data_IF_132253824204
#
_entry.id   IF_132253824204
#
_cell.length_a   1.000
_cell.length_b   1.000
_cell.length_c   1.000
_cell.angle_alpha   90.00
_cell.angle_beta   90.00
_cell.angle_gamma   90.00
#
_symmetry.space_group_name_H-M   'P 1'
#
loop_
_entity.id
_entity.type
_entity.pdbx_description
1 polymer ?
#
# COMPACT_ATOMS: atom_id res chain seq x y z
N UNK A 1 -2.96 0.51 -11.56
CA UNK A 1 -4.87 -0.11 -11.12
C UNK A 1 -5.60 1.23 -10.12
N UNK A 2 -5.50 1.05 -9.09
CA UNK A 2 -5.85 1.83 -7.90
C UNK A 2 -5.30 3.01 -7.52
N UNK A 3 -4.06 2.82 -7.38
CA UNK A 3 -2.58 4.09 -7.47
C UNK A 3 -2.90 4.98 -8.33
N UNK A 4 -3.16 4.47 -9.52
CA UNK A 4 -3.22 5.16 -11.01
C UNK A 4 -4.55 6.13 -10.69
N UNK A 5 -5.52 5.30 -10.32
CA UNK A 5 -6.78 6.24 -10.51
C UNK A 5 -7.38 7.15 -9.15
N UNK A 6 -6.32 7.24 -8.01
CA UNK A 6 -6.19 8.11 -7.18
C UNK A 6 -5.03 9.02 -7.39
N UNK A 7 -4.30 9.15 -7.97
CA UNK A 7 -3.91 10.12 -8.91
C UNK A 7 -3.93 11.11 -9.76
N UNK A 8 -4.61 10.33 -10.42
CA UNK A 8 -5.58 11.38 -11.79
C UNK A 8 -6.99 12.18 -11.15
N UNK A 9 -7.23 11.98 -9.28
CA UNK A 9 -8.30 12.40 -9.33
C UNK A 9 -7.39 13.94 -8.26
N UNK A 10 -6.73 13.19 -7.15
CA UNK A 10 -5.79 14.16 -7.14
C UNK A 10 -5.20 15.27 -7.22
N UNK A 11 -4.63 14.62 -8.54
CA UNK A 11 -4.52 15.68 -10.02
C UNK A 11 -4.92 17.17 -10.12
N UNK A 12 -6.04 16.53 -9.93
CA UNK A 12 -7.40 17.60 -10.00
C UNK A 12 -7.66 19.08 -9.00
N UNK A 13 -6.93 18.88 -7.85
CA UNK A 13 -6.75 19.18 -6.35
C UNK A 13 -5.43 20.21 -6.32
N UNK A 14 -5.83 21.12 -6.70
CA UNK A 14 -4.74 22.48 -6.53
C UNK A 14 -4.10 22.41 -5.10
N UNK A 15 -5.39 21.83 -4.00
CA UNK A 15 -4.85 21.77 -2.35
C UNK A 15 -3.43 21.01 -2.03
N UNK A 16 -3.51 19.91 -2.79
CA UNK A 16 -2.57 18.72 -2.64
C UNK A 16 -1.74 19.26 -3.94
N UNK A 17 -0.57 18.54 -3.09
CA UNK A 17 1.16 18.29 -3.87
C UNK A 17 1.69 16.68 -3.95
N UNK A 18 1.68 16.25 -4.90
CA UNK A 18 1.55 14.72 -5.30
C UNK A 18 2.84 14.52 -5.23
N UNK A 19 3.69 13.85 -3.89
CA UNK A 19 4.98 12.60 -3.97
C UNK A 19 4.60 11.72 -4.60
N UNK A 20 4.77 11.34 -5.56
CA UNK A 20 5.26 9.81 -6.32
C UNK A 20 6.47 9.13 -6.97
N UNK A 21 6.76 7.80 -6.42
CA UNK A 21 7.91 7.14 -7.33
C UNK A 21 7.57 6.00 -7.68
N UNK A 22 8.35 5.52 -8.93
CA UNK A 22 7.76 4.44 -9.41
C UNK A 22 8.75 3.32 -8.51
N UNK A 23 8.35 2.25 -9.01
CA UNK A 23 9.39 0.99 -8.33
C UNK A 23 10.95 0.74 -8.52
N UNK A 24 10.90 1.63 -9.81
CA UNK A 24 12.43 2.11 -10.44
C UNK A 24 13.07 2.70 -9.26
N UNK A 25 12.46 3.84 -9.15
CA UNK A 25 13.08 5.22 -8.08
C UNK A 25 13.10 4.73 -6.67
N UNK A 26 12.04 3.78 -6.07
CA UNK A 26 11.95 3.55 -4.92
C UNK A 26 11.46 1.85 -4.65
N UNK A 27 12.08 1.19 -4.08
CA UNK A 27 12.19 -0.27 -3.81
C UNK A 27 11.54 -0.04 -2.24
N UNK A 28 9.99 -0.31 -2.42
CA UNK A 28 9.17 -0.25 -1.07
C UNK A 28 9.33 -1.77 -0.12
N UNK A 29 10.14 -2.66 -0.29
CA UNK A 29 11.18 -3.65 0.61
C UNK A 29 12.17 -3.43 0.86
N UNK A 30 12.75 -2.53 0.52
CA UNK A 30 13.86 -2.21 1.05
C UNK A 30 13.81 -1.10 2.38
N UNK A 31 13.69 -1.78 3.79
CA UNK A 31 13.70 -0.59 4.38
C UNK A 31 14.72 0.48 4.83
N UNK A 32 15.42 0.66 4.23
CA UNK A 32 16.59 1.82 4.22
C UNK A 32 15.86 2.71 3.44
N UNK A 33 16.00 2.30 1.78
CA UNK A 33 15.43 3.53 1.47
C UNK A 33 14.02 4.32 1.61
N UNK A 34 12.97 3.22 1.84
CA UNK A 34 11.76 3.52 2.20
C UNK A 34 12.10 4.58 3.70
N UNK A 35 12.81 4.45 4.64
CA UNK A 35 13.15 5.62 6.11
C UNK A 35 13.65 6.64 5.22
N UNK A 36 14.74 6.14 4.11
CA UNK A 36 14.93 7.96 3.83
C UNK A 36 14.47 8.58 2.90
N UNK A 37 13.57 8.38 2.08
CA UNK A 37 12.20 8.47 1.44
C UNK A 37 11.78 9.27 2.44
N UNK A 38 11.33 9.08 3.44
CA UNK A 38 10.23 9.81 4.60
C UNK A 38 10.87 10.86 5.29
N UNK A 39 12.43 10.42 5.60
CA UNK A 39 12.77 11.29 6.28
C UNK A 39 13.23 12.97 5.18
N UNK A 40 13.15 12.67 4.10
CA UNK A 40 13.55 14.01 3.06
C UNK A 40 12.28 14.30 2.30
N UNK A 41 11.03 13.63 2.44
CA UNK A 41 9.97 14.24 1.87
C UNK A 41 9.03 14.61 3.05
N UNK A 42 8.75 15.58 2.93
CA UNK A 42 8.12 16.16 3.98
C UNK A 42 6.28 15.17 3.64
N UNK A 43 6.01 14.35 4.48
CA UNK A 43 4.96 13.40 3.96
C UNK A 43 3.66 13.62 5.20
N UNK A 44 2.18 14.22 4.18
CA UNK A 44 1.42 14.82 5.56
C UNK A 44 0.15 13.10 5.29
N UNK A 45 0.11 12.80 3.97
CA UNK A 45 -0.99 11.42 3.93
C UNK A 45 -0.19 10.83 3.27
N UNK A 46 -0.42 9.43 3.56
CA UNK A 46 -0.42 7.97 2.65
C UNK A 46 -1.39 7.18 2.11
N UNK A 47 -1.25 7.26 1.02
CA UNK A 47 -1.94 6.21 0.04
C UNK A 47 -1.20 5.49 -0.15
N UNK A 48 -1.51 4.14 0.69
CA UNK A 48 -0.51 2.35 0.50
C UNK A 48 -1.50 1.80 -0.54
N UNK A 49 -1.46 2.23 -1.87
CA UNK A 49 -1.93 1.47 -3.10
C UNK A 49 -1.41 0.66 -3.82
N UNK A 50 0.31 0.05 -2.85
CA UNK A 50 1.67 -0.85 -3.68
C UNK A 50 1.03 -2.17 -3.00
N UNK A 51 1.22 -3.22 -3.91
CA UNK A 51 0.99 -4.37 -3.36
C UNK A 51 1.66 -5.44 -4.43
N UNK A 52 2.32 -6.26 -3.88
CA UNK A 52 2.26 -7.78 -5.33
C UNK A 52 0.89 -8.52 -5.41
N UNK A 53 0.44 -7.81 -6.35
CA UNK A 53 -0.71 -8.55 -6.97
C UNK A 53 -0.84 -9.53 -8.02
N UNK A 54 -1.46 -10.27 -8.29
CA UNK A 54 -1.81 -11.44 -9.22
C UNK A 54 -3.11 -12.31 -9.35
N UNK A 55 -3.02 -13.13 -10.42
CA UNK A 55 -4.21 -13.85 -10.24
C UNK A 55 -4.13 -15.64 -9.90
N UNK A 56 -4.69 -15.92 -9.72
CA UNK A 56 -5.45 -17.57 -9.29
C UNK A 56 -3.79 -18.55 -9.21
N UNK A 57 -3.29 -18.08 -10.52
CA UNK A 57 -1.99 -19.05 -11.35
C UNK A 57 -0.60 -18.76 -10.38
N UNK A 58 -0.75 -17.03 -10.96
CA UNK A 58 0.58 -16.10 -9.79
C UNK A 58 0.73 -16.52 -8.23
N UNK A 59 -0.89 -16.44 -7.21
CA UNK A 59 -0.48 -16.75 -5.99
C UNK A 59 -0.44 -18.30 -5.45
N UNK A 60 -0.94 -19.75 -6.43
CA UNK A 60 -0.26 -20.26 -6.47
C UNK A 60 1.08 -20.89 -6.96
N UNK A 61 1.72 -19.99 -8.28
CA UNK A 61 2.94 -20.22 -8.05
C UNK A 61 4.27 -19.45 -7.12
N UNK A 62 3.83 -18.53 -6.89
CA UNK A 62 4.92 -17.77 -6.16
C UNK A 62 4.07 -17.19 -4.53
N UNK A 63 3.42 -18.22 -3.40
CA UNK A 63 2.81 -17.74 -2.65
C UNK A 63 4.14 -17.42 -1.27
N UNK A 64 5.46 -17.55 -1.29
CA UNK A 64 6.48 -17.27 -0.48
C UNK A 64 6.44 -15.63 -0.72
N UNK A 65 6.35 -15.31 -2.26
CA UNK A 65 6.84 -13.86 -2.44
C UNK A 65 5.37 -12.95 -2.17
N UNK A 66 4.03 -13.13 -2.42
CA UNK A 66 3.25 -12.46 -2.47
C UNK A 66 3.45 -12.06 -1.05
N UNK A 67 3.43 -13.21 0.23
CA UNK A 67 3.31 -12.46 1.89
C UNK A 67 4.49 -12.18 2.08
N UNK A 68 5.42 -12.53 1.80
CA UNK A 68 7.03 -11.48 2.28
C UNK A 68 7.16 -10.16 1.35
N UNK A 69 6.71 -10.07 0.30
CA UNK A 69 6.71 -8.69 -0.27
C UNK A 69 5.46 -7.67 0.04
N UNK A 70 4.41 -8.55 0.18
CA UNK A 70 3.38 -7.92 0.58
C UNK A 70 3.78 -6.68 2.49
N UNK A 71 4.15 -8.26 3.28
CA UNK A 71 4.84 -7.72 4.32
C UNK A 71 5.53 -6.51 4.41
N UNK A 72 6.54 -6.36 4.03
CA UNK A 72 7.84 -5.91 3.78
C UNK A 72 7.05 -4.35 3.37
N UNK A 73 6.79 -4.76 2.40
CA UNK A 73 5.77 -3.30 2.27
C UNK A 73 5.32 -2.40 3.18
N UNK A 74 3.82 -3.01 3.38
CA UNK A 74 3.32 -2.44 4.76
C UNK A 74 4.00 -2.44 5.55
N UNK A 75 4.92 -3.16 6.30
CA UNK A 75 5.87 -2.88 7.75
C UNK A 75 6.37 -1.74 7.44
N UNK A 76 7.53 -2.10 6.53
CA UNK A 76 7.96 -0.21 6.26
C UNK A 76 7.46 0.80 5.94
N UNK A 77 6.61 0.82 5.04
CA UNK A 77 5.51 1.71 5.19
C UNK A 77 4.91 2.48 6.22
N UNK A 78 4.14 1.96 7.03
CA UNK A 78 3.40 2.40 8.15
C UNK A 78 4.52 2.41 8.93
N UNK A 79 5.52 1.82 9.54
CA UNK A 79 6.56 2.15 10.64
C UNK A 79 7.21 3.31 9.76
N UNK A 80 7.69 4.20 8.80
CA UNK A 80 8.37 5.06 8.23
C UNK A 80 7.39 5.96 8.42
N UNK A 81 6.20 6.33 8.00
CA UNK A 81 4.88 7.09 8.27
C UNK A 81 4.89 7.45 9.72
N UNK A 82 4.65 6.20 10.81
CA UNK A 82 4.87 6.95 12.25
C UNK A 82 6.14 6.80 12.57
N UNK A 83 7.21 7.13 12.39
CA UNK A 83 8.40 7.70 13.00
C UNK A 83 8.78 8.98 12.16
N UNK A 84 8.22 8.97 11.41
CA UNK A 84 8.13 10.58 10.62
C UNK A 84 6.61 11.34 10.63
N UNK A 85 6.17 10.82 11.50
CA UNK A 85 4.90 11.91 12.43
C UNK A 85 3.56 12.04 11.11
N UNK A 86 4.00 11.25 10.21
CA UNK A 86 2.68 11.18 9.43
C UNK A 86 1.69 10.30 10.17
N UNK A 87 0.26 11.59 10.60
CA UNK A 87 -0.95 11.00 10.99
C UNK A 87 -1.64 10.39 10.37
N UNK A 88 -1.77 10.22 9.05
CA UNK A 88 -2.67 10.39 8.01
C UNK A 88 -2.22 8.70 6.87
N UNK A 89 -3.27 7.62 7.17
CA UNK A 89 -2.73 6.40 6.18
C UNK A 89 -4.22 5.91 5.67
N UNK A 90 -4.28 5.91 4.58
CA UNK A 90 -5.35 4.54 3.68
C UNK A 90 -4.55 3.54 2.90
N UNK A 91 -4.83 2.57 4.07
CA UNK A 91 -4.40 0.97 3.52
C UNK A 91 -5.55 0.17 2.73
N UNK A 92 -5.27 0.01 1.58
CA UNK A 92 -6.09 -0.54 1.06
C UNK A 92 -5.99 -1.79 0.75
N UNK A 93 -6.31 -2.43 1.78
CA UNK A 93 -6.95 -4.16 1.48
C UNK A 93 -7.73 -4.99 0.33
N UNK A 94 -7.66 -6.24 0.75
CA UNK A 94 -8.72 -7.28 -0.66
C UNK A 94 -9.82 -7.83 0.01
N UNK A 95 -11.16 -7.49 -0.56
CA UNK A 95 -11.77 -8.67 -0.37
C UNK A 95 -11.82 -10.27 -0.25
N UNK A 96 -10.85 -10.55 -0.64
CA UNK A 96 -10.20 -12.10 -0.55
C UNK A 96 -9.81 -12.07 0.91
N UNK A 97 -9.59 -11.27 1.53
CA UNK A 97 -9.42 -11.63 3.36
C UNK A 97 -10.53 -12.37 4.08
N UNK A 98 -11.79 -11.97 3.82
CA UNK A 98 -13.15 -12.64 4.48
C UNK A 98 -13.23 -14.04 3.76
N UNK A 99 -13.25 -14.67 4.66
CA UNK A 99 -13.57 -16.23 4.57
C UNK A 99 -14.56 -16.82 3.29
N UNK A 100 -13.87 -18.05 2.80
CA UNK A 100 -14.58 -18.38 1.42
C UNK A 100 -16.05 -18.92 2.07
N UNK A 101 -16.69 -18.95 2.71
CA UNK A 101 -18.18 -19.17 3.63
C UNK A 101 -18.66 -18.10 4.68
N UNK A 102 -18.00 -16.34 4.00
CA UNK A 102 -18.91 -15.51 5.07
C UNK A 102 -20.31 -15.50 4.51
N UNK A 103 -21.04 -15.00 5.35
CA UNK A 103 -22.57 -14.56 5.39
C UNK A 103 -22.87 -13.54 4.46
N UNK A 104 -23.66 -13.49 3.96
CA UNK A 104 -24.36 -12.42 2.91
C UNK A 104 -25.10 -11.32 3.12
N UNK A 105 -24.98 -9.91 3.05
CA UNK A 105 -23.49 -9.38 2.74
C UNK A 105 -22.94 -9.21 4.03
N UNK A 106 -21.59 -9.08 3.26
CA UNK A 106 -20.28 -9.67 4.25
C UNK A 106 -20.29 -7.96 4.85
N UNK A 107 -19.35 -8.27 6.11
CA UNK A 107 -19.50 -7.55 7.25
C UNK A 107 -18.18 -7.25 7.45
N UNK A 108 -17.32 -6.23 8.07
CA UNK A 108 -16.21 -6.09 8.85
C UNK A 108 -16.21 -7.11 9.71
N UNK A 109 -17.16 -7.39 10.20
CA UNK A 109 -16.58 -8.23 11.49
C UNK A 109 -16.46 -9.93 11.44
N UNK A 110 -16.44 -10.01 10.10
CA UNK A 110 -16.22 -11.27 9.71
C UNK A 110 -14.88 -11.14 9.29
N UNK A 111 -14.15 -10.30 8.94
CA UNK A 111 -12.96 -9.88 8.39
C UNK A 111 -11.44 -10.21 9.31
#
# INVERSE_FOLDING_TARGET
MVGSAIVRQLELRDDVELVVRTSSELDLTNQAAVNTFFAEQNIDEVYLAAAKVGGIYANNTFPAEFIYQNLMIESNIIHAAHMNDVQNLLFLGSSCIYPKFAEQPMTEKHC
#
